data_IF_945896156030
#
_entry.id   IF_945896156030
#
_cell.length_a   1.000
_cell.length_b   1.000
_cell.length_c   1.000
_cell.angle_alpha   90.00
_cell.angle_beta   90.00
_cell.angle_gamma   90.00
#
_symmetry.space_group_name_H-M   'P 1'
#
loop_
_entity.id
_entity.type
_entity.pdbx_description
1 polymer ?
#
# COMPACT_ATOMS: atom_id res chain seq x y z
N UNK A 1 -50.81 -5.78 -13.36
CA UNK A 1 -49.24 -7.16 -13.76
C UNK A 1 -48.19 -7.03 -12.74
N UNK A 2 -48.40 -8.05 -11.87
CA UNK A 2 -47.05 -7.92 -10.51
C UNK A 2 -46.03 -8.44 -11.38
N UNK A 3 -45.07 -7.62 -11.24
CA UNK A 3 -43.39 -7.64 -12.00
C UNK A 3 -42.83 -8.64 -10.80
N UNK A 4 -41.65 -9.43 -11.33
CA UNK A 4 -41.07 -10.73 -10.38
C UNK A 4 -40.37 -10.35 -9.86
N UNK A 5 -40.04 -11.08 -8.43
CA UNK A 5 -38.55 -11.17 -7.99
C UNK A 5 -37.37 -11.00 -8.22
N UNK A 6 -36.77 -10.04 -8.13
CA UNK A 6 -35.46 -10.21 -8.50
C UNK A 6 -34.24 -10.82 -7.35
N UNK A 7 -34.22 -12.53 -7.64
CA UNK A 7 -33.36 -13.08 -6.82
C UNK A 7 -31.84 -12.64 -7.12
N UNK A 8 -31.37 -12.26 -5.90
CA UNK A 8 -30.34 -11.88 -5.77
C UNK A 8 -29.48 -13.24 -5.81
N UNK A 9 -28.56 -14.01 -6.55
CA UNK A 9 -27.77 -15.18 -6.55
C UNK A 9 -26.62 -14.97 -5.49
N UNK A 10 -26.26 -15.85 -5.03
CA UNK A 10 -24.90 -15.40 -3.82
C UNK A 10 -23.69 -14.77 -4.48
N UNK A 11 -23.06 -13.81 -4.08
CA UNK A 11 -21.95 -13.36 -3.84
C UNK A 11 -21.14 -14.96 -4.53
N UNK A 12 -20.38 -14.21 -6.10
CA UNK A 12 -19.36 -14.69 -6.17
C UNK A 12 -18.30 -13.79 -5.95
N UNK A 13 -17.87 -14.83 -5.04
CA UNK A 13 -16.42 -13.85 -4.47
C UNK A 13 -15.21 -13.46 -5.71
N UNK A 14 -15.49 -11.94 -5.88
CA UNK A 14 -14.37 -11.51 -6.71
C UNK A 14 -13.06 -11.94 -6.43
N UNK A 15 -12.31 -13.04 -6.60
CA UNK A 15 -11.18 -13.17 -6.36
C UNK A 15 -10.21 -11.98 -6.88
N UNK A 16 -9.86 -11.04 -6.76
CA UNK A 16 -8.78 -10.38 -7.79
C UNK A 16 -7.54 -11.58 -7.91
N UNK A 17 -7.15 -11.60 -8.92
CA UNK A 17 -6.34 -12.58 -9.77
C UNK A 17 -4.97 -11.91 -8.86
N UNK A 18 -4.09 -12.57 -7.88
CA UNK A 18 -2.96 -12.33 -7.70
C UNK A 18 -1.67 -12.38 -8.91
N UNK A 19 -2.36 -11.86 -10.19
CA UNK A 19 -1.21 -11.77 -11.22
C UNK A 19 -0.67 -10.40 -11.48
N UNK A 20 0.42 -9.81 -11.58
CA UNK A 20 0.91 -8.72 -11.68
C UNK A 20 0.02 -7.62 -11.96
N UNK A 21 -0.64 -6.81 -11.96
CA UNK A 21 -1.35 -5.58 -12.28
C UNK A 21 -1.07 -4.93 -13.84
N UNK A 22 0.05 -4.58 -13.72
CA UNK A 22 1.36 -4.20 -14.59
C UNK A 22 1.95 -5.10 -15.50
N UNK A 23 1.59 -5.27 -17.21
CA UNK A 23 2.33 -6.32 -18.00
C UNK A 23 3.89 -6.08 -17.53
N UNK A 24 4.13 -7.42 -17.47
CA UNK A 24 5.66 -7.68 -17.63
C UNK A 24 6.60 -6.31 -17.94
N UNK A 25 7.51 -5.28 -17.51
CA UNK A 25 8.27 -4.61 -18.12
C UNK A 25 9.01 -4.99 -17.71
N UNK A 26 10.71 -4.81 -19.03
CA UNK A 26 11.62 -4.90 -19.48
C UNK A 26 12.57 -4.41 -17.99
N UNK A 27 12.49 -3.50 -17.64
CA UNK A 27 13.10 -2.83 -16.09
C UNK A 27 11.37 -3.15 -15.06
N UNK A 28 11.75 -2.82 -14.02
CA UNK A 28 10.99 -3.10 -13.39
C UNK A 28 11.19 -1.69 -12.29
N UNK A 29 9.60 -1.19 -12.13
CA UNK A 29 9.71 0.10 -11.51
C UNK A 29 10.53 0.04 -9.93
N UNK A 30 11.19 1.45 -9.67
CA UNK A 30 12.37 1.65 -8.36
C UNK A 30 13.44 0.92 -9.20
N UNK A 31 13.82 0.51 -10.04
CA UNK A 31 15.20 0.09 -10.58
C UNK A 31 16.33 0.91 -11.05
N UNK A 32 17.56 1.31 -10.83
CA UNK A 32 18.46 1.97 -11.09
C UNK A 32 18.93 1.77 -12.73
N UNK A 33 18.55 2.65 -13.37
CA UNK A 33 19.13 2.76 -15.08
C UNK A 33 20.75 2.98 -15.40
N UNK A 34 21.19 3.35 -14.52
CA UNK A 34 22.44 3.71 -14.29
C UNK A 34 22.43 5.49 -14.64
N UNK A 35 23.20 6.25 -14.43
CA UNK A 35 23.47 7.42 -14.59
C UNK A 35 22.70 7.94 -15.95
N UNK A 36 22.94 9.13 -16.21
CA UNK A 36 22.30 10.08 -17.49
C UNK A 36 23.92 10.29 -18.51
N UNK A 37 24.88 10.12 -17.37
CA UNK A 37 26.31 10.42 -18.03
C UNK A 37 27.19 9.69 -17.24
N UNK A 38 27.72 8.60 -18.08
CA UNK A 38 28.14 7.37 -17.69
C UNK A 38 29.67 7.81 -17.42
N UNK A 39 30.57 8.94 -17.78
CA UNK A 39 31.21 9.64 -17.53
C UNK A 39 31.94 9.83 -15.60
N UNK A 40 31.00 9.89 -15.12
CA UNK A 40 30.39 10.35 -13.77
C UNK A 40 31.60 9.82 -12.98
N UNK A 41 31.96 9.72 -12.18
CA UNK A 41 33.15 8.80 -11.40
C UNK A 41 31.75 7.88 -10.35
N UNK A 42 31.56 6.34 -10.14
CA UNK A 42 30.53 5.62 -9.40
C UNK A 42 29.93 5.30 -10.36
N UNK A 43 29.53 5.66 -12.06
CA UNK A 43 28.55 5.39 -12.69
C UNK A 43 28.51 3.64 -13.29
N UNK A 44 29.22 2.54 -12.80
CA UNK A 44 29.63 1.35 -12.67
C UNK A 44 28.86 0.52 -11.80
N UNK A 45 28.96 1.27 -10.60
CA UNK A 45 27.27 0.55 -9.01
C UNK A 45 26.33 1.08 -9.09
N UNK A 46 25.52 0.34 -8.77
CA UNK A 46 24.11 0.47 -8.26
C UNK A 46 24.21 0.85 -7.08
N UNK A 47 23.58 2.13 -6.97
CA UNK A 47 23.44 2.93 -5.46
C UNK A 47 22.81 1.99 -4.43
N UNK A 48 23.39 2.39 -2.97
CA UNK A 48 22.84 1.48 -1.97
C UNK A 48 21.48 1.90 -2.15
N UNK A 49 20.89 3.21 -2.44
CA UNK A 49 19.01 3.28 -2.12
C UNK A 49 18.04 1.88 -3.19
N UNK A 50 19.05 1.65 -4.04
CA UNK A 50 18.67 0.85 -5.47
C UNK A 50 19.10 -0.72 -5.11
N UNK A 51 19.46 -0.92 -4.25
CA UNK A 51 19.90 -2.41 -3.67
C UNK A 51 19.16 -3.04 -2.54
N UNK A 52 18.53 -4.56 -2.94
CA UNK A 52 18.16 -4.94 -1.97
C UNK A 52 17.81 -4.97 -0.36
N UNK A 53 17.31 -5.05 0.23
CA UNK A 53 17.30 -5.02 1.82
C UNK A 53 16.64 -5.93 2.58
N UNK A 54 17.18 -6.92 3.81
CA UNK A 54 16.01 -7.66 4.22
C UNK A 54 16.23 -7.05 5.89
N UNK A 55 15.11 -7.36 6.43
CA UNK A 55 15.24 -7.18 7.69
C UNK A 55 14.16 -8.23 8.39
N UNK A 56 14.83 -8.86 8.90
CA UNK A 56 14.38 -10.49 9.84
C UNK A 56 14.27 -11.72 7.93
N UNK A 57 12.96 -11.68 8.17
CA UNK A 57 12.43 -13.21 7.14
C UNK A 57 12.38 -11.92 5.85
N UNK A 58 11.95 -10.22 5.93
CA UNK A 58 11.52 -9.88 5.09
C UNK A 58 12.14 -8.75 4.07
N UNK A 59 12.23 -9.61 2.42
CA UNK A 59 13.13 -8.82 1.53
C UNK A 59 12.52 -7.80 0.61
N UNK A 60 13.13 -6.68 0.55
CA UNK A 60 12.48 -5.52 0.63
C UNK A 60 13.50 -5.30 -0.97
N UNK A 61 12.67 -5.12 -2.29
CA UNK A 61 13.17 -4.48 -3.06
C UNK A 61 14.28 -3.61 -3.98
N UNK A 62 14.24 -2.19 -2.75
CA UNK A 62 15.09 -1.45 -2.66
C UNK A 62 14.88 -0.43 -1.27
N UNK A 63 15.67 0.38 -1.17
CA UNK A 63 15.63 1.14 0.04
C UNK A 63 14.71 2.78 0.02
N UNK A 64 13.94 2.74 -0.86
CA UNK A 64 13.01 3.86 -0.84
C UNK A 64 11.84 3.39 0.09
N UNK A 65 11.46 4.17 0.88
CA UNK A 65 10.65 3.91 1.93
C UNK A 65 9.69 4.85 1.79
N UNK A 66 8.54 4.59 1.95
CA UNK A 66 7.22 5.92 2.18
C UNK A 66 6.72 5.78 3.34
N UNK A 67 7.18 6.68 4.17
CA UNK A 67 6.57 7.35 5.68
C UNK A 67 5.15 6.97 5.37
N UNK A 68 4.65 6.63 7.17
CA UNK A 68 2.73 6.82 7.31
C UNK A 68 2.68 8.22 7.24
N UNK A 69 1.93 8.80 6.80
CA UNK A 69 1.74 10.14 6.34
C UNK A 69 0.07 9.86 6.32
N UNK A 70 -0.31 11.01 7.90
CA UNK A 70 -1.79 11.30 7.69
C UNK A 70 -2.13 11.84 6.78
N UNK A 71 -3.43 11.17 6.18
CA UNK A 71 -4.52 11.53 4.63
C UNK A 71 -6.06 12.70 5.38
N UNK A 72 -6.28 12.89 6.06
CA UNK A 72 -7.27 12.62 6.88
C UNK A 72 -8.74 12.45 6.10
N UNK A 73 -8.70 11.47 5.45
CA UNK A 73 -9.61 10.81 4.24
C UNK A 73 -10.38 9.63 4.60
N UNK A 74 -10.57 9.36 5.75
CA UNK A 74 -11.43 8.42 6.33
C UNK A 74 -12.79 8.73 6.64
N UNK A 75 -13.46 7.69 6.50
CA UNK A 75 -14.86 7.69 7.40
C UNK A 75 -15.26 6.93 8.66
N UNK A 76 -15.60 7.14 9.55
CA UNK A 76 -15.43 6.36 10.58
C UNK A 76 -14.29 5.17 10.55
N UNK A 77 -13.14 5.44 10.37
CA UNK A 77 -11.72 4.76 10.59
C UNK A 77 -11.83 3.90 9.15
N UNK A 78 -12.46 4.05 8.44
CA UNK A 78 -12.55 3.05 7.15
C UNK A 78 -11.81 3.94 6.11
N UNK A 79 -10.54 2.88 5.84
CA UNK A 79 -9.93 2.95 4.52
C UNK A 79 -11.08 2.98 3.31
N UNK A 80 -10.54 3.62 2.28
CA UNK A 80 -11.87 3.72 0.57
C UNK A 80 -10.79 4.20 -0.15
N UNK A 81 -11.59 3.90 -1.25
CA UNK A 81 -10.85 4.13 -2.81
C UNK A 81 -9.81 5.28 -2.81
N UNK A 82 -9.75 6.29 -2.18
CA UNK A 82 -8.67 7.22 -1.90
C UNK A 82 -7.25 6.29 -1.57
N UNK A 83 -7.15 5.64 -0.56
CA UNK A 83 -6.33 4.95 0.09
C UNK A 83 -5.73 4.14 -0.52
N UNK A 84 -6.25 3.28 -0.95
CA UNK A 84 -5.85 2.57 -2.54
C UNK A 84 -5.17 3.60 -3.67
N UNK A 85 -5.66 4.29 -3.96
CA UNK A 85 -4.79 5.45 -4.87
C UNK A 85 -3.88 5.63 -4.09
N UNK A 86 -4.14 6.21 -3.36
CA UNK A 86 -2.84 7.10 -2.34
C UNK A 86 -1.02 6.06 -2.49
N UNK A 87 -1.76 5.18 -1.76
CA UNK A 87 -0.75 3.93 -1.12
C UNK A 87 -0.55 2.81 -2.49
N UNK A 88 -1.26 3.07 -3.02
CA UNK A 88 -0.86 2.31 -4.44
C UNK A 88 -0.05 2.66 -5.87
N UNK A 89 0.00 4.15 -5.87
CA UNK A 89 0.77 4.76 -6.12
C UNK A 89 1.66 5.21 -5.88
N UNK A 90 2.54 4.68 -4.76
CA UNK A 90 4.04 4.30 -4.37
C UNK A 90 4.40 3.00 -4.61
N UNK A 91 3.47 2.17 -4.91
CA UNK A 91 3.83 0.48 -5.40
C UNK A 91 4.07 1.02 -6.63
N UNK A 92 3.38 1.64 -7.55
CA UNK A 92 3.43 1.65 -8.60
C UNK A 92 4.73 2.20 -9.51
N UNK A 93 4.88 3.41 -8.72
CA UNK A 93 6.08 4.18 -9.07
C UNK A 93 7.15 3.18 -8.38
N UNK A 94 7.75 2.03 -7.84
CA UNK A 94 8.55 1.57 -7.55
C UNK A 94 9.54 1.94 -5.97
N UNK A 95 8.08 2.16 -5.09
CA UNK A 95 8.94 2.36 -3.76
C UNK A 95 8.68 0.84 -3.08
N UNK A 96 9.89 0.49 -2.52
CA UNK A 96 10.22 -0.67 -1.86
C UNK A 96 9.17 -1.46 -0.84
N UNK A 97 8.98 -0.50 -0.11
CA UNK A 97 8.07 -0.62 1.14
C UNK A 97 6.86 0.62 0.96
N UNK A 98 5.87 0.51 1.54
CA UNK A 98 5.00 1.47 1.40
C UNK A 98 4.20 1.02 3.36
N UNK A 99 4.44 2.30 4.05
CA UNK A 99 3.77 2.24 5.42
C UNK A 99 2.69 3.22 5.58
N UNK A 100 1.03 2.63 5.57
CA UNK A 100 -0.23 3.27 5.61
C UNK A 100 0.18 4.04 6.69
N UNK A 101 -0.94 4.84 7.36
CA UNK A 101 -0.64 6.22 7.99
C UNK A 101 -1.42 5.73 9.20
N UNK A 102 -1.05 6.40 10.21
CA UNK A 102 -1.08 6.20 11.80
C UNK A 102 -2.76 5.68 11.57
N UNK A 103 -2.62 4.39 12.00
CA UNK A 103 -4.08 3.73 12.30
C UNK A 103 -4.38 3.37 13.17
N UNK A 104 -5.36 4.22 14.01
CA UNK A 104 -5.77 4.12 15.35
C UNK A 104 -6.02 2.72 15.95
N UNK A 105 -5.74 2.14 16.94
CA UNK A 105 -6.25 0.70 17.56
C UNK A 105 -7.61 0.82 18.26
N UNK A 106 -8.29 2.13 18.59
CA UNK A 106 -9.26 2.26 19.10
C UNK A 106 -9.95 3.16 18.47
N UNK A 107 -11.71 3.58 18.39
CA UNK A 107 -12.49 4.40 18.25
C UNK A 107 -11.85 6.22 18.73
N UNK A 108 -11.32 6.13 19.85
CA UNK A 108 -11.16 7.40 20.66
C UNK A 108 -9.70 7.56 20.54
N UNK A 109 -8.54 7.00 20.13
CA UNK A 109 -7.37 6.99 19.95
C UNK A 109 -7.07 7.71 18.50
N UNK A 110 -7.96 8.36 17.57
CA UNK A 110 -7.36 8.66 16.50
C UNK A 110 -7.21 10.25 16.74
N UNK A 111 -6.23 10.78 15.83
CA UNK A 111 -5.78 12.44 16.66
C UNK A 111 -6.53 13.35 15.83
N UNK A 112 -7.45 12.92 14.38
CA UNK A 112 -8.33 13.81 14.12
C UNK A 112 -9.85 12.74 13.64
N UNK A 113 -11.17 13.12 13.24
CA UNK A 113 -11.98 12.28 13.39
C UNK A 113 -11.84 11.56 11.37
N UNK A 114 -11.13 11.90 10.94
CA UNK A 114 -10.83 11.63 9.61
C UNK A 114 -9.83 10.69 9.32
N UNK A 115 -8.90 10.19 10.89
CA UNK A 115 -8.32 9.05 10.65
C UNK A 115 -8.64 7.75 11.03
N UNK A 116 -7.71 6.53 10.08
CA UNK A 116 -7.76 5.96 9.61
C UNK A 116 -7.79 4.74 11.08
N UNK A 117 -8.52 3.78 11.28
CA UNK A 117 -9.02 3.10 12.59
C UNK A 117 -8.27 1.60 12.07
N UNK A 118 -8.34 0.38 12.81
CA UNK A 118 -8.08 -0.52 13.10
C UNK A 118 -8.41 -1.68 14.32
N UNK A 119 -9.38 -1.18 14.96
CA UNK A 119 -9.98 -1.77 16.09
C UNK A 119 -11.46 -2.93 15.54
N UNK A 120 -11.56 -3.40 14.75
CA UNK A 120 -13.11 -3.74 13.98
C UNK A 120 -12.22 -4.74 12.84
N UNK A 121 -12.83 -5.93 12.93
CA UNK A 121 -12.95 -7.11 12.12
C UNK A 121 -13.36 -6.05 10.52
N UNK A 122 -14.43 -5.36 10.14
CA UNK A 122 -14.50 -4.70 9.34
C UNK A 122 -13.85 -3.71 8.36
N UNK A 123 -13.11 -3.35 9.37
CA UNK A 123 -11.77 -2.23 8.31
C UNK A 123 -10.69 -3.60 8.17
N UNK A 124 -10.69 -4.53 7.77
CA UNK A 124 -10.00 -5.40 7.43
C UNK A 124 -9.87 -5.50 6.10
N UNK A 125 -11.01 -5.57 5.58
CA UNK A 125 -11.60 -5.70 4.02
C UNK A 125 -10.82 -5.41 3.39
N UNK A 126 -10.89 -3.47 3.24
CA UNK A 126 -10.32 -2.67 2.79
C UNK A 126 -8.55 -2.87 2.49
N UNK A 127 -8.27 -3.39 3.65
CA UNK A 127 -7.11 -2.48 4.29
C UNK A 127 -6.71 -3.91 3.51
N UNK A 128 -6.80 -5.38 3.77
CA UNK A 128 -6.33 -6.22 2.84
C UNK A 128 -6.08 -6.43 1.17
N UNK A 129 -7.29 -5.42 0.85
CA UNK A 129 -7.35 -4.77 -0.50
C UNK A 129 -5.93 -3.93 -1.00
N UNK A 130 -5.70 -3.15 -0.38
CA UNK A 130 -4.68 -2.16 -0.39
C UNK A 130 -3.24 -2.89 -0.25
N UNK A 131 -3.32 -4.29 0.74
CA UNK A 131 -2.13 -4.69 0.69
C UNK A 131 -1.91 -5.74 -0.32
N UNK A 132 -2.98 -6.48 -0.74
CA UNK A 132 -2.57 -7.15 -1.83
C UNK A 132 -2.48 -6.76 -3.08
N UNK A 133 -3.19 -5.32 -3.58
CA UNK A 133 -2.64 -4.30 -4.57
C UNK A 133 -1.24 -4.03 -4.41
N UNK A 134 -0.51 -3.82 -3.41
CA UNK A 134 0.73 -3.15 -2.92
C UNK A 134 1.89 -4.23 -3.28
N UNK A 135 1.24 -5.74 -2.64
CA UNK A 135 2.02 -6.77 -3.20
C UNK A 135 2.39 -7.32 -4.26
N UNK A 136 1.33 -7.26 -4.94
CA UNK A 136 1.03 -7.39 -6.36
C UNK A 136 2.15 -6.27 -7.23
N UNK A 137 2.26 -4.89 -7.20
CA UNK A 137 3.72 -4.34 -7.69
C UNK A 137 4.72 -4.48 -7.16
N UNK A 138 4.98 -5.79 -6.24
CA UNK A 138 6.24 -6.15 -5.69
C UNK A 138 6.53 -5.33 -4.96
N UNK A 139 6.10 -4.01 -4.27
CA UNK A 139 6.22 -3.80 -3.10
C UNK A 139 5.95 -4.28 -1.65
N UNK A 140 6.57 -4.18 -0.63
CA UNK A 140 5.76 -4.41 1.08
C UNK A 140 5.01 -3.76 1.28
N UNK A 141 4.10 -4.10 2.33
CA UNK A 141 2.83 -3.08 2.66
C UNK A 141 3.54 -3.34 4.38
N UNK A 142 3.76 -1.78 5.13
CA UNK A 142 4.03 -1.90 6.41
C UNK A 142 2.62 -1.01 6.99
N UNK A 143 1.85 -0.90 8.32
CA UNK A 143 0.92 -0.35 8.84
C UNK A 143 1.93 -0.10 10.43
N UNK A 144 1.59 1.55 10.82
CA UNK A 144 1.75 2.18 12.11
C UNK A 144 0.58 2.41 13.08
N UNK A 145 0.60 1.04 14.17
CA UNK A 145 -0.26 1.44 14.71
C UNK A 145 -0.10 2.51 16.36
N UNK A 146 -1.42 3.20 16.06
CA UNK A 146 -1.24 4.63 16.85
C UNK A 146 -2.36 4.49 17.76
N UNK A 147 -2.14 5.81 18.74
CA UNK A 147 -2.85 5.70 19.72
C UNK A 147 -2.59 7.44 20.19
N UNK A 148 -3.66 8.50 19.84
CA UNK A 148 -3.36 10.03 19.69
C UNK A 148 -2.75 10.35 21.51
N UNK A 149 -3.98 9.62 22.42
CA UNK A 149 -4.00 10.20 23.45
C UNK A 149 -4.18 11.61 23.96
N UNK A 150 -3.31 12.39 24.38
CA UNK A 150 -4.11 13.33 24.73
C UNK A 150 -3.80 14.83 23.55
N UNK A 151 -3.29 14.47 22.62
CA UNK A 151 -2.80 15.28 21.52
C UNK A 151 -4.56 15.85 20.71
#
# INVERSE_FOLDING_TARGET
>A
MSSPPITYEKEQTYGYPQERFLIEQPIAPGSYMGPIDASKPGADKVPLLFQPFTVKDLTIVNRVVVPPMCMYSSKDGFMGSFHLAHLGSFAIHGAGLVIAEATAVEPRGRISPQDVGLWSDDHIHKLKEIADFIHAQGSKMGIQLAHAGRK
#
